data_IF_674628101766
#
_entry.id   IF_674628101766
#
_cell.length_a   1.000
_cell.length_b   1.000
_cell.length_c   1.000
_cell.angle_alpha   90.00
_cell.angle_beta   90.00
_cell.angle_gamma   90.00
#
_symmetry.space_group_name_H-M   'P 1'
#
loop_
_entity.id
_entity.type
_entity.pdbx_description
1 polymer ?
#
# COMPACT_ATOMS: atom_id res chain seq x y z
N UNK A 1 -3.04 -1.82 11.40
CA UNK A 1 -3.36 -2.86 11.68
C UNK A 1 -3.01 -3.74 10.90
N UNK A 2 -1.81 -5.24 10.98
CA UNK A 2 -2.06 -6.21 9.93
C UNK A 2 -3.58 -6.66 9.43
N UNK A 3 -3.79 -7.12 8.58
CA UNK A 3 -5.18 -7.93 7.73
C UNK A 3 -5.17 -9.12 8.71
N UNK A 4 -4.73 -9.94 9.41
CA UNK A 4 -4.66 -11.20 9.81
C UNK A 4 -4.78 -10.82 11.02
N UNK A 5 -5.07 -9.89 12.15
CA UNK A 5 -5.32 -9.19 12.97
C UNK A 5 -6.79 -8.51 13.15
N UNK A 6 -7.44 -8.15 12.00
CA UNK A 6 -8.68 -7.79 11.91
C UNK A 6 -9.18 -8.71 12.18
N UNK A 7 -9.84 -9.12 13.56
CA UNK A 7 -11.12 -10.24 13.94
C UNK A 7 -12.01 -9.64 14.30
N UNK A 8 -13.38 -10.15 14.65
CA UNK A 8 -14.55 -9.46 15.50
C UNK A 8 -14.35 -9.07 16.76
N UNK A 9 -13.37 -10.16 17.59
CA UNK A 9 -12.61 -9.44 18.81
C UNK A 9 -11.75 -8.37 19.43
N UNK A 10 -11.17 -7.87 18.09
CA UNK A 10 -10.11 -7.02 18.33
C UNK A 10 -11.43 -5.79 17.63
N UNK A 11 -11.67 -5.64 17.01
CA UNK A 11 -13.01 -4.49 16.89
C UNK A 11 -13.89 -4.76 17.49
N UNK A 12 -14.40 -5.03 18.30
CA UNK A 12 -15.17 -4.93 19.43
C UNK A 12 -14.36 -4.10 20.69
N UNK A 13 -13.23 -4.76 21.11
CA UNK A 13 -12.49 -4.35 21.85
C UNK A 13 -12.10 -2.71 21.31
N UNK A 14 -11.65 -2.59 19.88
CA UNK A 14 -11.67 -0.79 19.74
C UNK A 14 -12.63 -0.16 19.66
N UNK A 15 -14.39 -1.03 19.34
CA UNK A 15 -15.16 0.18 19.75
C UNK A 15 -15.78 0.51 21.04
N UNK A 16 -15.20 -0.28 22.15
CA UNK A 16 -15.27 0.32 23.69
C UNK A 16 -14.60 1.13 23.74
N UNK A 17 -12.94 1.62 23.44
CA UNK A 17 -12.24 2.11 23.93
C UNK A 17 -11.91 3.40 23.16
N UNK A 18 -12.47 3.12 21.76
CA UNK A 18 -11.38 4.25 20.86
C UNK A 18 -12.99 4.75 20.48
N UNK A 19 -12.77 6.47 20.35
CA UNK A 19 -13.97 7.08 19.16
C UNK A 19 -13.81 7.38 18.12
N UNK A 20 -12.56 6.70 17.25
CA UNK A 20 -12.06 6.83 15.94
C UNK A 20 -12.69 5.69 15.59
N UNK A 21 -13.39 6.27 14.11
CA UNK A 21 -14.19 5.38 12.92
C UNK A 21 -12.80 4.69 12.12
N UNK A 22 -11.59 5.51 11.87
CA UNK A 22 -11.48 5.43 10.84
C UNK A 22 -9.73 4.04 11.32
N UNK A 23 -9.69 2.96 10.56
CA UNK A 23 -8.90 1.87 10.73
C UNK A 23 -8.08 2.26 9.95
N UNK A 24 -6.46 2.21 10.11
CA UNK A 24 -5.66 1.98 8.89
C UNK A 24 -5.05 0.22 9.08
N UNK A 25 -5.51 -0.28 8.07
CA UNK A 25 -5.09 -1.41 7.39
C UNK A 25 -3.67 -1.96 6.66
N UNK A 26 -2.74 -2.58 7.31
CA UNK A 26 -1.53 -2.55 6.23
C UNK A 26 -1.63 -3.42 4.80
N UNK A 27 -2.53 -3.53 3.41
CA UNK A 27 -2.38 -4.51 2.68
C UNK A 27 -1.34 -4.64 1.75
N UNK A 28 -0.46 -3.48 1.78
CA UNK A 28 0.58 -3.41 1.03
C UNK A 28 0.63 -3.64 -0.84
N UNK A 29 0.24 -4.70 -0.85
CA UNK A 29 -0.16 -5.48 -2.30
C UNK A 29 -1.84 -6.57 -2.82
N UNK A 30 -2.36 -6.48 -3.63
CA UNK A 30 -3.27 -7.11 -4.49
C UNK A 30 -2.48 -8.57 -4.93
N UNK A 31 -0.87 -8.61 -5.19
CA UNK A 31 -0.43 -9.83 -5.35
C UNK A 31 -0.11 -10.64 -4.35
N UNK A 32 -0.63 -11.99 -4.39
CA UNK A 32 -0.08 -12.65 -3.21
C UNK A 32 1.46 -13.47 -3.54
N UNK A 33 2.05 -13.32 -4.82
CA UNK A 33 2.98 -13.31 -4.96
C UNK A 33 4.57 -11.98 -4.33
N UNK A 34 3.94 -10.92 -4.74
CA UNK A 34 4.53 -10.14 -3.65
C UNK A 34 4.18 -10.02 -2.30
N UNK A 35 3.09 -10.42 -1.83
CA UNK A 35 3.28 -10.18 -0.55
C UNK A 35 3.83 -11.66 0.16
N UNK A 36 4.16 -12.59 -0.42
CA UNK A 36 5.00 -14.13 0.00
C UNK A 36 6.17 -13.44 0.01
N UNK A 37 6.74 -12.50 -0.88
CA UNK A 37 8.54 -12.38 -1.16
C UNK A 37 8.69 -11.21 -0.47
N UNK A 38 7.67 -10.51 -0.06
CA UNK A 38 7.44 -9.37 1.38
C UNK A 38 7.56 -9.80 2.71
N UNK A 39 7.96 -11.05 3.00
CA UNK A 39 7.40 -11.31 3.86
C UNK A 39 6.05 -11.03 5.00
N UNK A 40 4.95 -10.82 4.31
CA UNK A 40 3.71 -10.11 4.50
C UNK A 40 3.31 -11.51 5.87
N UNK A 41 2.85 -12.39 5.68
CA UNK A 41 2.21 -13.74 6.28
C UNK A 41 0.58 -13.67 6.01
N UNK A 42 -0.16 -12.59 4.70
CA UNK A 42 -1.05 -12.89 4.55
C UNK A 42 -1.76 -12.77 3.25
N UNK A 43 -2.28 -12.92 2.95
CA UNK A 43 -2.56 -13.17 1.16
C UNK A 43 -4.21 -11.75 1.20
N UNK A 44 -4.33 -12.01 -0.40
CA UNK A 44 -5.19 -10.87 -0.84
C UNK A 44 -6.36 -10.89 -0.48
N UNK A 45 -7.07 -12.56 -0.12
CA UNK A 45 -8.03 -12.58 0.63
C UNK A 45 -8.61 -12.27 1.99
N UNK A 46 -7.37 -12.17 1.99
CA UNK A 46 -7.14 -12.15 3.96
C UNK A 46 -7.97 -10.29 3.97
N UNK A 47 -7.17 -9.38 2.92
CA UNK A 47 -6.84 -7.92 3.27
C UNK A 47 -8.78 -7.66 2.88
N UNK A 48 -9.10 -8.62 1.79
CA UNK A 48 -10.81 -8.29 1.62
C UNK A 48 -11.70 -8.90 2.64
N UNK A 49 -11.06 -9.92 3.45
CA UNK A 49 -11.87 -10.27 4.83
C UNK A 49 -11.34 -9.07 5.60
N UNK A 50 -10.21 -8.58 6.35
CA UNK A 50 -10.33 -7.34 7.17
C UNK A 50 -11.22 -6.30 6.69
N UNK A 51 -11.28 -6.03 5.73
CA UNK A 51 -12.10 -4.51 5.22
C UNK A 51 -13.47 -4.73 5.28
N UNK A 52 -14.06 -5.93 5.19
CA UNK A 52 -15.52 -6.87 5.15
C UNK A 52 -15.75 -6.38 6.80
N UNK A 53 -14.90 -7.26 8.00
CA UNK A 53 -15.11 -6.79 8.85
C UNK A 53 -15.25 -5.50 9.66
N UNK A 54 -14.63 -5.41 9.12
CA UNK A 54 -14.48 -4.21 9.53
C UNK A 54 -15.28 -2.81 9.45
N UNK A 55 -16.11 -2.76 7.99
CA UNK A 55 -17.33 -2.22 7.94
C UNK A 55 -18.61 -2.90 8.05
N UNK A 56 -18.17 -4.03 8.43
CA UNK A 56 -19.69 -4.55 9.44
C UNK A 56 -19.74 -4.14 11.04
N UNK A 57 -18.40 -4.08 11.20
CA UNK A 57 -18.09 -3.03 12.96
C UNK A 57 -18.82 -2.04 12.92
N UNK A 58 -18.64 -1.27 11.69
CA UNK A 58 -18.75 0.02 11.41
C UNK A 58 -17.47 1.00 11.64
N UNK A 59 -16.38 0.60 11.11
CA UNK A 59 -14.91 1.36 10.86
C UNK A 59 -15.20 1.38 9.37
N UNK A 60 -14.48 2.43 8.91
CA UNK A 60 -13.81 3.06 7.95
C UNK A 60 -12.87 2.47 8.11
N UNK A 61 -12.48 1.12 6.74
CA UNK A 61 -11.24 1.02 6.63
C UNK A 61 -9.94 1.90 5.90
N UNK A 62 -8.70 2.01 6.08
CA UNK A 62 -7.76 2.92 5.25
C UNK A 62 -6.84 1.66 4.77
N UNK A 63 -7.03 1.49 3.24
CA UNK A 63 -5.92 0.48 3.36
C UNK A 63 -4.61 0.72 2.53
N UNK A 64 -3.46 0.56 3.86
CA UNK A 64 -2.41 1.26 3.15
C UNK A 64 -1.82 -0.12 1.59
N UNK A 65 -1.30 0.85 0.41
CA UNK A 65 -0.93 0.03 -0.92
C UNK A 65 0.61 0.77 -0.68
N UNK A 66 1.32 -0.37 -1.27
CA UNK A 66 2.90 0.45 -1.64
C UNK A 66 3.26 -0.23 -2.74
N UNK A 67 3.43 0.75 -3.92
CA UNK A 67 3.45 0.15 -5.45
C UNK A 67 4.72 0.82 -5.48
N UNK A 68 5.51 -0.26 -6.75
CA UNK A 68 6.89 -0.07 -7.20
C UNK A 68 7.63 -0.96 -6.27
N UNK A 69 7.36 -1.64 -5.61
CA UNK A 69 7.95 -2.88 -4.75
C UNK A 69 9.26 -3.79 -5.45
N UNK A 70 10.30 -3.62 -4.95
CA UNK A 70 11.54 -4.57 -6.07
C UNK A 70 10.73 -5.51 -5.88
N UNK A 71 11.17 -6.20 -7.67
CA UNK A 71 10.74 -7.87 -8.29
C UNK A 71 9.31 -7.91 -8.58
N UNK A 72 8.43 -6.33 -8.52
CA UNK A 72 6.93 -6.26 -8.79
C UNK A 72 6.68 -6.00 -10.36
N UNK A 73 6.20 -6.80 -11.13
CA UNK A 73 5.42 -6.90 -12.34
C UNK A 73 4.37 -6.19 -12.53
N UNK A 74 4.32 -5.74 -14.09
CA UNK A 74 2.76 -5.38 -14.39
C UNK A 74 1.57 -6.15 -14.06
N UNK A 75 1.85 -7.29 -14.05
CA UNK A 75 0.66 -8.25 -13.84
C UNK A 75 0.39 -7.73 -12.36
N UNK A 76 1.24 -7.84 -11.14
CA UNK A 76 0.87 -7.35 -9.81
C UNK A 76 0.47 -6.46 -9.86
N UNK A 77 1.09 -5.68 -10.33
CA UNK A 77 0.58 -4.05 -9.97
C UNK A 77 -0.80 -4.11 -10.76
N UNK A 78 -1.69 -4.51 -12.07
CA UNK A 78 -2.82 -4.95 -12.24
C UNK A 78 -3.60 -5.51 -11.07
N UNK A 79 -3.20 -6.44 -10.41
CA UNK A 79 -4.00 -7.37 -9.19
C UNK A 79 -4.10 -6.15 -7.97
N UNK A 80 -3.29 -5.47 -7.78
CA UNK A 80 -3.23 -4.31 -7.12
C UNK A 80 -4.32 -3.12 -6.91
N UNK A 81 -4.33 -3.13 -8.18
CA UNK A 81 -5.54 -1.85 -8.63
C UNK A 81 -6.68 -2.51 -8.74
N UNK A 82 -6.57 -3.64 -9.25
CA UNK A 82 -7.93 -4.40 -9.16
C UNK A 82 -8.60 -5.19 -8.12
N UNK A 83 -7.63 -4.68 -7.00
CA UNK A 83 -8.02 -4.79 -5.21
C UNK A 83 -8.41 -3.41 -5.18
N UNK A 84 -7.58 -2.82 -4.95
CA UNK A 84 -7.78 -1.18 -4.56
C UNK A 84 -9.52 -0.66 -5.24
N UNK A 85 -10.10 -1.19 -6.26
CA UNK A 85 -11.71 -1.05 -7.07
C UNK A 85 -12.58 -1.81 -6.23
N UNK A 86 -12.06 -3.00 -5.97
CA UNK A 86 -13.01 -3.72 -5.33
C UNK A 86 -12.97 -3.44 -3.52
N UNK A 87 -11.86 -3.02 -3.31
CA UNK A 87 -12.22 -2.60 -2.04
C UNK A 87 -13.03 -1.41 -1.49
N UNK A 88 -12.81 -0.37 -2.86
CA UNK A 88 -13.35 1.15 -2.96
C UNK A 88 -14.64 0.74 -2.46
N UNK A 89 -15.25 -0.34 -3.88
CA UNK A 89 -16.63 -0.54 -3.56
C UNK A 89 -17.24 -0.69 -2.94
N UNK A 90 -16.31 -1.64 -1.55
CA UNK A 90 -16.89 -1.86 -0.82
C UNK A 90 -17.02 -1.08 0.84
N UNK A 91 -16.55 0.42 0.09
CA UNK A 91 -16.40 1.64 1.17
C UNK A 91 -15.08 1.93 2.15
N UNK A 92 -14.40 1.32 1.71
CA UNK A 92 -12.58 2.00 1.80
C UNK A 92 -12.27 2.70 1.48
N UNK A 93 -11.32 3.32 1.96
CA UNK A 93 -10.29 4.47 0.89
C UNK A 93 -9.11 4.02 1.28
N UNK A 94 -8.30 3.95 -0.05
CA UNK A 94 -7.12 3.69 -0.47
C UNK A 94 -6.12 4.89 0.36
N UNK A 95 -5.09 4.42 0.98
CA UNK A 95 -3.59 5.13 1.41
C UNK A 95 -2.59 4.52 0.13
N UNK A 96 -2.27 5.56 -0.55
CA UNK A 96 -0.73 5.19 -1.78
C UNK A 96 0.35 5.25 -1.30
N UNK A 97 1.32 4.53 -1.80
CA UNK A 97 2.77 4.70 -1.23
C UNK A 97 3.16 4.29 -2.45
N UNK A 98 4.50 5.06 -2.94
CA UNK A 98 5.39 4.75 -3.82
C UNK A 98 6.53 3.97 -3.05
N UNK A 99 6.97 2.70 -3.30
CA UNK A 99 8.60 2.10 -2.58
C UNK A 99 9.56 3.62 -2.65
N UNK A 100 10.04 3.11 -1.35
CA UNK A 100 11.14 4.00 -0.84
C UNK A 100 12.66 3.41 -0.82
N UNK A 101 13.63 2.98 -1.02
CA UNK A 101 14.73 2.43 -0.34
C UNK A 101 15.32 2.35 0.48
N UNK A 102 14.78 2.51 1.80
CA UNK A 102 15.14 3.70 3.09
C UNK A 102 16.60 2.76 3.57
N UNK A 103 17.70 3.26 4.15
CA UNK A 103 18.32 2.57 4.76
C UNK A 103 18.12 1.91 5.88
N UNK A 104 18.79 1.07 6.29
CA UNK A 104 18.36 -0.06 7.67
C UNK A 104 17.71 -0.94 7.05
N UNK A 105 17.20 -1.02 6.02
CA UNK A 105 15.79 -2.18 5.51
C UNK A 105 16.78 -3.39 4.85
N UNK A 106 16.10 -4.52 4.50
CA UNK A 106 16.38 -5.03 3.50
C UNK A 106 16.58 -4.90 1.96
N UNK A 107 15.65 -4.21 1.41
CA UNK A 107 15.24 -3.41 0.26
C UNK A 107 16.62 -2.10 0.40
N UNK A 108 17.51 -1.77 1.02
CA UNK A 108 18.09 -0.65 1.25
C UNK A 108 19.01 -0.53 -0.31
N UNK A 109 19.34 -1.32 -0.84
CA UNK A 109 20.03 -1.01 -2.32
C UNK A 109 19.29 -1.42 -3.70
N UNK A 110 17.88 -1.34 -3.38
CA UNK A 110 17.04 -1.58 -4.46
C UNK A 110 17.15 -0.38 -5.37
N UNK A 111 16.44 -0.54 -6.42
CA UNK A 111 16.14 0.71 -7.40
C UNK A 111 15.09 1.45 -6.63
N UNK A 112 14.65 2.72 -6.96
CA UNK A 112 13.49 3.40 -6.78
C UNK A 112 12.19 3.08 -6.93
N UNK A 113 11.70 3.00 -6.21
CA UNK A 113 10.29 2.66 -6.82
C UNK A 113 9.83 3.60 -8.22
N UNK A 114 9.21 2.92 -9.26
CA UNK A 114 8.68 3.86 -10.17
C UNK A 114 7.39 3.15 -10.81
N UNK A 115 6.60 4.53 -11.23
CA UNK A 115 5.08 4.20 -12.21
C UNK A 115 4.69 4.19 -13.09
N UNK A 116 4.01 3.33 -13.95
CA UNK A 116 3.76 4.11 -14.98
C UNK A 116 2.96 4.98 -15.63
N UNK A 117 2.83 5.84 -16.34
CA UNK A 117 1.94 7.05 -16.71
C UNK A 117 0.34 6.04 -16.59
N UNK A 118 0.25 5.11 -16.93
CA UNK A 118 -1.12 4.97 -16.95
C UNK A 118 -1.66 4.18 -14.84
N UNK A 119 -0.67 3.50 -14.57
CA UNK A 119 -1.05 3.91 -13.45
C UNK A 119 -1.03 4.75 -12.45
N UNK A 120 -0.08 6.36 -12.85
CA UNK A 120 -0.36 7.35 -12.04
C UNK A 120 -2.37 7.85 -12.13
N UNK A 121 -2.22 7.79 -13.84
CA UNK A 121 -3.76 8.17 -14.18
C UNK A 121 -4.76 7.35 -13.42
N UNK A 122 -4.84 6.17 -13.40
CA UNK A 122 -5.84 5.83 -12.33
C UNK A 122 -5.45 5.80 -11.01
N UNK A 123 -4.42 6.28 -10.30
CA UNK A 123 -4.62 6.63 -8.91
C UNK A 123 -5.02 8.26 -9.11
N UNK A 124 -4.90 9.36 -9.83
CA UNK A 124 -5.49 10.20 -9.69
C UNK A 124 -6.98 10.30 -9.92
N UNK A 125 -7.39 8.97 -10.52
CA UNK A 125 -9.16 9.04 -11.11
C UNK A 125 -9.26 8.96 -9.77
N UNK A 126 -8.98 8.00 -8.96
CA UNK A 126 -9.44 7.18 -7.13
C UNK A 126 -9.24 8.56 -6.59
N UNK A 127 -8.18 9.65 -6.44
CA UNK A 127 -7.97 10.44 -5.69
C UNK A 127 -8.47 11.71 -6.33
N UNK A 128 -9.09 12.24 -6.88
CA UNK A 128 -10.01 12.91 -7.47
C UNK A 128 -11.63 12.50 -7.10
N UNK A 129 -11.95 11.05 -6.88
CA UNK A 129 -13.10 10.79 -6.19
C UNK A 129 -12.89 10.32 -4.62
N UNK A 130 -11.79 11.10 -4.30
CA UNK A 130 -11.76 11.59 -2.74
C UNK A 130 -11.42 9.73 -2.16
N UNK A 131 -11.28 8.94 -2.96
CA UNK A 131 -11.21 7.58 -2.49
C UNK A 131 -9.87 6.37 -2.42
N UNK A 132 -8.67 7.85 -2.82
CA UNK A 132 -7.84 7.76 -2.63
C UNK A 132 -6.80 8.90 -1.99
N UNK A 133 -5.79 8.59 -1.21
CA UNK A 133 -5.02 9.97 -0.23
C UNK A 133 -3.72 9.36 -0.37
N UNK A 134 -2.59 9.82 0.09
CA UNK A 134 -1.34 9.57 0.05
C UNK A 134 -0.37 10.30 -0.63
N UNK A 135 1.19 10.64 -0.40
CA UNK A 135 2.04 11.27 -0.86
C UNK A 135 2.64 10.31 -2.03
N UNK A 136 2.23 9.73 -2.90
CA UNK A 136 2.38 8.49 -3.67
C UNK A 136 3.67 9.52 -4.42
N UNK A 137 3.18 10.30 -5.23
CA UNK A 137 3.80 11.57 -6.37
C UNK A 137 5.37 11.83 -5.70
N UNK A 138 4.94 12.51 -4.33
CA UNK A 138 6.53 12.93 -3.46
C UNK A 138 7.10 12.06 -3.50
N UNK A 139 6.62 11.12 -2.61
CA UNK A 139 7.56 9.82 -2.68
C UNK A 139 8.64 9.09 -3.65
N UNK A 140 7.81 8.97 -5.21
CA UNK A 140 8.43 8.62 -6.18
C UNK A 140 9.57 9.31 -6.57
N UNK A 141 9.90 10.56 -6.54
CA UNK A 141 10.41 11.78 -6.86
C UNK A 141 11.47 11.78 -5.82
N UNK A 142 11.11 11.49 -4.44
CA UNK A 142 12.32 11.21 -3.03
C UNK A 142 12.92 10.08 -3.82
N UNK A 143 11.99 8.88 -3.88
CA UNK A 143 13.19 7.34 -3.80
C UNK A 143 13.92 7.62 -5.18
N UNK A 144 13.71 8.43 -5.96
CA UNK A 144 15.10 8.20 -7.44
C UNK A 144 16.15 9.92 -6.62
N UNK A 145 15.66 10.87 -5.94
CA UNK A 145 17.36 11.29 -5.68
C UNK A 145 17.89 10.35 -4.49
N UNK A 146 16.73 9.71 -4.05
CA UNK A 146 17.95 8.96 -2.85
C UNK A 146 18.61 8.31 -3.30
N UNK A 147 18.28 7.60 -4.73
CA UNK A 147 19.40 6.65 -5.63
C UNK A 147 20.20 7.02 -5.95
N UNK A 148 19.51 8.90 -7.14
CA UNK A 148 20.81 8.89 -7.09
C UNK A 148 22.03 9.72 -6.56
N UNK A 149 21.86 9.87 -5.24
CA UNK A 149 22.64 10.48 -4.83
C UNK A 149 23.10 9.52 -3.85
N UNK A 150 23.06 8.19 -4.21
CA UNK A 150 24.25 7.54 -3.78
C UNK A 150 25.01 6.27 -4.99
N UNK A 151 24.96 7.39 -6.05
CA UNK A 151 26.24 6.71 -6.91
C UNK A 151 27.33 7.68 -6.57
N UNK A 152 28.91 6.71 -6.43
CA UNK A 152 29.60 7.97 -5.64
C UNK A 152 30.23 8.89 -6.71
N UNK A 153 30.30 10.08 -5.77
CA UNK A 153 31.18 10.95 -6.31
C UNK A 153 32.30 10.66 -6.93
N UNK A 154 33.14 10.07 -7.81
CA UNK A 154 34.15 9.60 -7.53
C UNK A 154 34.64 8.55 -9.06
N UNK A 155 34.16 9.38 -10.02
CA UNK A 155 34.88 8.78 -11.62
C UNK A 155 35.20 9.78 -12.36
N UNK A 156 35.99 11.37 -12.20
CA UNK A 156 36.23 11.99 -13.33
C UNK A 156 37.75 11.21 -14.04
N UNK A 157 37.28 11.58 -15.17
CA UNK A 157 38.71 11.02 -15.58
C UNK A 157 40.29 11.98 -15.68
#
# INVERSE_FOLDING_TARGET
>A
MRPEHVTPASLALLKKWVSNRALIVGGQSGSDRVLASSARGHDSACIERAVALCVEHGFVPHVDFLLGLPGEEASDVELTLQLMDRLVARGAKVHGHTFLPLPGTPFRKAAAGALTDDVRRRLRTLASRGQLYGQWEQQEATARQMVAGRTPRGARP
#
